data_IF_993327672118
#
_entry.id   IF_993327672118
#
_cell.length_a   1.000
_cell.length_b   1.000
_cell.length_c   1.000
_cell.angle_alpha   90.00
_cell.angle_beta   90.00
_cell.angle_gamma   90.00
#
_symmetry.space_group_name_H-M   'P 1'
#
loop_
_entity.id
_entity.type
_entity.pdbx_description
1 polymer ?
#
# COMPACT_ATOMS: atom_id res chain seq x y z
N UNK A 1 -12.79 -24.72 34.87
CA UNK A 1 -13.18 -23.11 34.68
C UNK A 1 -11.55 -22.92 34.42
N UNK A 2 -10.96 -22.11 33.31
CA UNK A 2 -9.22 -21.91 33.60
C UNK A 2 -10.07 -19.82 33.42
N UNK A 3 -9.46 -19.10 34.22
CA UNK A 3 -9.10 -18.24 34.21
C UNK A 3 -8.48 -17.79 32.46
N UNK A 4 -8.77 -16.99 31.30
CA UNK A 4 -8.23 -15.92 30.81
C UNK A 4 -7.55 -15.09 31.20
N UNK A 5 -6.42 -15.36 31.37
CA UNK A 5 -5.55 -14.30 31.95
C UNK A 5 -5.87 -13.40 30.97
N UNK A 6 -6.07 -11.78 31.32
CA UNK A 6 -6.18 -10.45 31.17
C UNK A 6 -4.64 -10.03 30.39
N UNK A 7 -3.68 -10.60 29.03
CA UNK A 7 -2.45 -9.87 28.73
C UNK A 7 -3.42 -8.86 27.86
N UNK A 8 -3.03 -7.76 28.25
CA UNK A 8 -3.01 -6.53 27.82
C UNK A 8 -2.09 -6.62 26.62
N UNK A 9 -2.72 -6.49 25.26
CA UNK A 9 -2.07 -6.64 23.89
C UNK A 9 -0.42 -5.86 24.20
N UNK A 10 0.25 -6.09 23.71
CA UNK A 10 1.79 -5.44 23.92
C UNK A 10 1.51 -4.27 23.02
N UNK A 11 2.77 -3.11 22.91
CA UNK A 11 2.68 -2.35 21.56
C UNK A 11 3.48 -2.58 19.96
N UNK A 12 3.29 -3.99 20.35
CA UNK A 12 4.19 -4.28 18.97
C UNK A 12 3.23 -4.25 17.71
N UNK A 13 2.05 -4.24 17.91
CA UNK A 13 1.27 -4.22 16.80
C UNK A 13 1.11 -2.17 16.55
N UNK A 14 1.39 -1.95 17.23
CA UNK A 14 1.94 -0.38 16.85
C UNK A 14 3.35 -0.30 16.03
N UNK A 15 4.06 -0.68 16.32
CA UNK A 15 5.03 -0.57 15.58
C UNK A 15 4.65 -1.68 13.90
N UNK A 16 4.49 -2.69 14.13
CA UNK A 16 4.37 -3.04 12.74
C UNK A 16 3.09 -2.54 11.64
N UNK A 17 2.12 -1.45 12.19
CA UNK A 17 1.27 -1.09 11.76
C UNK A 17 2.44 0.97 11.15
N UNK A 18 2.87 0.78 12.01
CA UNK A 18 3.80 2.09 11.50
C UNK A 18 5.06 1.73 10.57
N UNK A 19 5.51 0.39 10.78
CA UNK A 19 6.64 0.09 9.34
C UNK A 19 5.51 -0.16 8.52
N UNK A 20 4.49 -0.45 8.57
CA UNK A 20 3.31 -0.69 7.32
C UNK A 20 3.29 0.59 6.70
N UNK A 21 3.20 1.53 7.49
CA UNK A 21 3.05 3.01 6.66
C UNK A 21 4.16 3.58 6.13
N UNK A 22 5.27 3.11 6.68
CA UNK A 22 6.69 3.83 6.59
C UNK A 22 6.88 3.04 4.60
N UNK A 23 6.65 1.62 5.34
CA UNK A 23 7.07 0.91 3.71
C UNK A 23 5.91 1.00 2.34
N UNK A 24 4.32 1.29 2.69
CA UNK A 24 3.71 2.01 1.93
C UNK A 24 3.77 3.13 1.68
N UNK A 25 4.56 4.01 2.56
CA UNK A 25 4.89 5.58 2.14
C UNK A 25 5.78 6.02 0.89
N UNK A 26 6.60 5.01 1.03
CA UNK A 26 7.73 5.11 0.18
C UNK A 26 7.53 4.25 -1.23
N UNK A 27 6.57 3.53 -1.26
CA UNK A 27 6.28 2.36 -2.14
C UNK A 27 6.19 2.91 -3.45
N UNK A 28 5.08 4.10 -3.59
CA UNK A 28 4.51 4.58 -4.84
C UNK A 28 5.68 5.45 -5.29
N UNK A 29 6.97 5.89 -4.57
CA UNK A 29 8.10 7.02 -4.95
C UNK A 29 8.55 5.41 -5.35
N UNK A 30 9.03 4.44 -5.01
CA UNK A 30 9.86 3.35 -5.40
C UNK A 30 9.83 2.73 -6.39
N UNK A 31 7.83 2.38 -6.88
CA UNK A 31 7.48 2.02 -8.25
C UNK A 31 7.51 2.94 -8.92
N UNK A 32 7.17 4.14 -8.75
CA UNK A 32 7.25 5.07 -10.08
C UNK A 32 9.15 5.52 -10.71
N UNK A 33 9.96 5.09 -9.37
CA UNK A 33 11.13 5.25 -9.80
C UNK A 33 11.64 3.84 -10.82
N UNK A 34 10.52 2.85 -10.50
CA UNK A 34 11.41 1.56 -11.08
C UNK A 34 10.67 1.73 -12.47
N UNK A 35 9.60 2.00 -12.79
CA UNK A 35 9.13 1.69 -14.34
C UNK A 35 9.87 2.38 -14.91
N UNK A 36 10.33 3.89 -14.53
CA UNK A 36 10.78 4.93 -15.38
C UNK A 36 12.10 4.36 -16.10
N UNK A 37 13.21 3.46 -14.61
CA UNK A 37 14.62 2.95 -14.94
C UNK A 37 14.03 1.65 -15.66
N UNK A 38 12.93 1.20 -16.42
CA UNK A 38 12.62 0.07 -17.20
C UNK A 38 13.33 0.46 -18.66
N UNK A 39 13.35 1.77 -18.83
CA UNK A 39 13.80 2.55 -20.20
C UNK A 39 12.71 1.78 -21.24
N UNK A 40 11.79 1.29 -20.87
CA UNK A 40 10.42 1.01 -22.39
C UNK A 40 9.51 2.01 -21.76
N UNK A 41 8.99 2.68 -23.26
CA UNK A 41 7.90 3.32 -23.04
C UNK A 41 6.68 2.89 -22.91
N UNK A 42 6.41 1.83 -23.66
CA UNK A 42 5.39 0.80 -24.05
C UNK A 42 5.04 -0.19 -22.69
N UNK A 43 6.06 -1.14 -22.37
CA UNK A 43 5.57 -1.76 -21.44
C UNK A 43 6.81 -1.85 -19.84
N UNK A 44 7.33 -0.68 -19.66
CA UNK A 44 8.38 -0.56 -18.75
C UNK A 44 7.20 -0.61 -17.33
N UNK A 45 5.85 -0.02 -17.31
CA UNK A 45 5.35 -0.31 -16.43
C UNK A 45 4.94 -2.01 -15.52
N UNK A 46 4.93 -2.66 -16.66
CA UNK A 46 4.29 -3.97 -16.50
C UNK A 46 5.53 -4.99 -16.09
N UNK A 47 6.78 -4.73 -16.46
CA UNK A 47 7.73 -5.05 -16.32
C UNK A 47 8.29 -4.83 -14.99
N UNK A 48 8.65 -3.95 -14.68
CA UNK A 48 8.30 -3.43 -12.85
C UNK A 48 7.49 -3.77 -12.11
N UNK A 49 5.88 -4.24 -12.61
CA UNK A 49 5.24 -4.63 -12.32
C UNK A 49 5.35 -6.16 -11.47
N UNK A 50 5.92 -6.68 -12.65
CA UNK A 50 6.39 -8.39 -12.52
C UNK A 50 7.43 -8.28 -11.49
N UNK A 51 8.90 -7.94 -11.40
CA UNK A 51 9.29 -7.28 -10.20
C UNK A 51 8.56 -7.34 -8.58
N UNK A 52 8.04 -6.66 -8.86
CA UNK A 52 6.56 -6.35 -7.83
C UNK A 52 6.53 -7.63 -7.04
N UNK A 53 5.50 -8.48 -8.16
CA UNK A 53 5.18 -9.95 -7.86
C UNK A 53 6.33 -10.98 -7.42
N UNK A 54 7.49 -10.60 -8.29
CA UNK A 54 8.74 -11.62 -7.52
C UNK A 54 8.90 -11.37 -6.40
N UNK A 55 8.84 -10.19 -5.66
CA UNK A 55 8.53 -9.98 -4.45
C UNK A 55 7.88 -10.30 -3.63
N UNK A 56 6.48 -10.18 -3.92
CA UNK A 56 5.26 -11.07 -3.22
C UNK A 56 5.13 -12.17 -3.40
N UNK A 57 5.83 -13.01 -3.99
CA UNK A 57 6.20 -14.27 -3.93
C UNK A 57 7.48 -14.64 -2.41
N UNK A 58 8.50 -14.28 -2.84
CA UNK A 58 9.36 -14.19 -1.74
C UNK A 58 9.08 -13.83 -0.19
N UNK A 59 8.17 -12.33 -0.28
CA UNK A 59 7.62 -11.79 0.83
C UNK A 59 6.36 -12.90 1.39
N UNK A 60 5.06 -12.92 0.99
CA UNK A 60 4.08 -13.44 1.28
C UNK A 60 4.25 -14.77 1.04
N UNK A 61 5.02 -15.64 0.01
CA UNK A 61 5.26 -17.38 0.34
C UNK A 61 6.40 -18.08 0.88
N UNK A 62 8.00 -17.44 0.49
CA UNK A 62 8.63 -18.20 1.52
C UNK A 62 8.53 -17.92 2.59
N UNK A 63 8.69 -16.82 3.00
CA UNK A 63 8.65 -15.84 4.36
C UNK A 63 8.10 -16.56 5.22
N UNK A 64 6.19 -17.00 5.22
CA UNK A 64 5.57 -17.51 5.69
C UNK A 64 5.80 -18.90 5.72
N UNK A 65 6.38 -19.70 4.56
CA UNK A 65 6.73 -21.10 4.90
C UNK A 65 8.13 -21.24 5.86
N UNK A 66 8.77 -20.54 6.11
CA UNK A 66 10.17 -20.70 6.68
C UNK A 66 9.45 -20.49 8.33
N UNK A 67 8.30 -19.07 8.72
CA UNK A 67 8.15 -18.92 9.87
C UNK A 67 7.05 -20.42 10.18
N UNK A 68 6.54 -21.32 9.39
CA UNK A 68 5.68 -22.19 9.78
C UNK A 68 6.47 -23.38 10.06
N UNK A 69 7.42 -23.56 9.28
CA UNK A 69 8.48 -24.83 9.46
C UNK A 69 9.10 -24.62 11.11
N UNK A 70 9.37 -23.16 11.09
CA UNK A 70 10.41 -22.67 12.30
C UNK A 70 9.47 -23.19 13.34
N UNK A 71 8.63 -22.78 13.22
CA UNK A 71 7.57 -22.95 14.46
C UNK A 71 6.53 -24.45 14.47
N UNK A 72 6.92 -25.36 13.73
CA UNK A 72 6.29 -26.97 13.95
C UNK A 72 4.96 -26.76 13.61
N UNK A 73 4.46 -25.75 12.50
CA UNK A 73 2.89 -25.52 12.04
C UNK A 73 2.35 -26.91 11.84
N UNK A 74 0.81 -27.11 12.24
CA UNK A 74 0.48 -28.08 11.45
C UNK A 74 -0.34 -27.43 9.98
N UNK A 75 -0.32 -28.41 9.21
CA UNK A 75 -0.24 -28.26 7.84
C UNK A 75 -1.88 -28.14 7.47
N UNK A 76 -3.07 -28.31 8.19
CA UNK A 76 -4.35 -28.55 8.18
C UNK A 76 -5.29 -26.88 8.10
N UNK A 77 -5.73 -26.47 7.20
CA UNK A 77 -6.25 -25.16 6.91
C UNK A 77 -7.81 -25.18 6.64
N UNK A 78 -8.49 -24.63 7.11
CA UNK A 78 -9.85 -24.18 7.48
C UNK A 78 -10.25 -23.45 5.95
N UNK A 79 -10.94 -24.36 5.22
CA UNK A 79 -11.39 -23.72 3.62
C UNK A 79 -12.07 -22.19 3.93
N UNK A 80 -12.59 -22.04 4.77
CA UNK A 80 -13.28 -20.49 4.84
C UNK A 80 -11.64 -19.62 5.13
N UNK A 81 -10.73 -20.07 5.74
CA UNK A 81 -9.84 -19.25 6.00
C UNK A 81 -8.76 -19.40 5.45
N UNK A 82 -8.63 -20.02 4.27
CA UNK A 82 -7.70 -20.03 2.78
C UNK A 82 -8.20 -19.05 2.51
N UNK A 83 -10.10 -19.35 2.27
CA UNK A 83 -10.35 -17.89 0.62
C UNK A 83 -10.65 -16.71 1.00
N UNK A 84 -10.61 -16.36 2.91
CA UNK A 84 -10.71 -14.93 2.93
C UNK A 84 -9.55 -14.73 2.89
N UNK A 85 -8.57 -15.51 3.30
CA UNK A 85 -7.20 -14.84 2.37
C UNK A 85 -6.55 -14.62 1.38
N UNK A 86 -7.15 -15.51 0.90
CA UNK A 86 -6.74 -15.71 -0.81
C UNK A 86 -7.67 -14.39 -1.60
N UNK A 87 -8.68 -13.92 -0.91
CA UNK A 87 -9.80 -12.97 -1.65
C UNK A 87 -8.56 -11.39 -0.92
N UNK A 88 -8.17 -11.24 0.33
CA UNK A 88 -6.96 -10.60 0.21
C UNK A 88 -6.18 -10.06 0.09
N UNK A 89 -5.16 -11.42 -0.38
CA UNK A 89 -4.01 -11.34 -1.16
C UNK A 89 -4.79 -10.54 -2.45
N UNK A 90 -5.38 -11.14 -3.83
CA UNK A 90 -6.04 -10.81 -4.51
C UNK A 90 -6.21 -9.12 -4.22
N UNK A 91 -7.33 -8.89 -3.06
CA UNK A 91 -7.76 -7.33 -3.31
C UNK A 91 -6.42 -6.91 -3.12
N UNK A 92 -5.11 -6.82 -2.08
CA UNK A 92 -3.87 -6.25 -2.34
C UNK A 92 -2.88 -5.95 -3.60
N UNK A 93 -2.95 -7.17 -4.04
CA UNK A 93 -2.74 -6.77 -5.59
C UNK A 93 -3.33 -6.18 -6.87
N UNK A 94 -4.51 -6.38 -6.29
CA UNK A 94 -4.92 -5.52 -7.74
C UNK A 94 -4.91 -3.85 -7.41
N UNK A 95 -5.06 -3.52 -5.51
CA UNK A 95 -4.65 -2.29 -5.29
C UNK A 95 -3.12 -1.70 -5.86
N UNK A 96 -2.42 -2.48 -5.71
CA UNK A 96 -1.11 -2.50 -6.37
C UNK A 96 -1.04 -1.98 -7.21
N UNK A 97 -1.68 -2.82 -8.18
CA UNK A 97 -1.74 -2.70 -9.25
C UNK A 97 -2.82 -1.59 -10.31
N UNK A 98 -3.89 -0.97 -9.60
CA UNK A 98 -4.12 0.26 -10.12
C UNK A 98 -3.34 1.33 -9.64
N UNK A 99 -2.08 1.26 -8.27
CA UNK A 99 -0.82 2.42 -8.13
C UNK A 99 -0.12 2.44 -9.74
N UNK A 100 0.02 1.35 -10.17
CA UNK A 100 1.08 1.50 -10.85
C UNK A 100 0.16 1.90 -12.38
N UNK A 101 -0.72 1.36 -12.70
CA UNK A 101 -2.45 2.27 -13.74
C UNK A 101 -2.05 3.76 -13.54
N UNK A 102 -2.16 4.22 -12.11
CA UNK A 102 -2.58 6.11 -12.15
C UNK A 102 -1.10 6.44 -12.51
N UNK A 103 -0.20 5.93 -12.21
CA UNK A 103 1.15 6.39 -12.29
C UNK A 103 1.11 6.54 -14.13
N UNK A 104 0.71 5.65 -14.80
CA UNK A 104 0.70 5.49 -16.58
C UNK A 104 -0.47 6.33 -16.56
N UNK A 105 -1.25 6.99 -16.11
CA UNK A 105 -2.42 8.02 -16.49
C UNK A 105 -1.93 9.10 -15.67
N UNK A 106 -0.28 9.67 -15.61
CA UNK A 106 0.04 10.47 -15.58
C UNK A 106 0.23 11.60 -13.82
N UNK A 107 -0.42 10.23 -13.02
CA UNK A 107 -0.87 10.07 -11.41
C UNK A 107 0.99 10.68 -10.94
N UNK A 108 1.22 11.40 -10.16
CA UNK A 108 2.37 11.98 -9.33
C UNK A 108 2.48 10.60 -8.26
N UNK A 109 3.78 10.23 -7.80
CA UNK A 109 3.20 9.76 -6.19
C UNK A 109 2.97 10.25 -4.86
N UNK A 110 3.47 11.98 -4.74
CA UNK A 110 3.07 12.13 -4.07
C UNK A 110 1.04 12.41 -3.47
N UNK A 111 0.60 13.43 -5.13
CA UNK A 111 -1.25 13.10 -5.25
C UNK A 111 -1.40 11.22 -5.35
N UNK A 112 -1.01 10.45 -5.60
CA UNK A 112 -1.79 8.88 -6.21
C UNK A 112 -1.46 8.58 -4.71
N UNK A 113 -0.57 8.62 -3.95
CA UNK A 113 -0.14 8.11 -2.78
C UNK A 113 -1.05 8.38 -1.51
N UNK A 114 -1.07 10.04 -1.51
CA UNK A 114 -1.87 10.45 -0.56
C UNK A 114 -3.85 10.42 -0.46
N UNK A 115 -3.80 10.11 -2.23
CA UNK A 115 -5.66 9.90 -2.37
C UNK A 115 -5.79 8.26 -1.93
N UNK A 116 -4.67 7.60 -1.66
CA UNK A 116 -5.00 5.86 -1.91
C UNK A 116 -5.05 6.04 0.00
N UNK A 117 -4.07 7.10 0.40
CA UNK A 117 -3.75 6.48 2.61
C UNK A 117 -5.47 7.41 3.07
N UNK A 118 -5.33 8.12 2.52
CA UNK A 118 -6.53 9.28 3.11
C UNK A 118 -7.85 8.51 2.77
N UNK A 119 -8.30 7.96 1.61
CA UNK A 119 -9.33 7.08 1.16
C UNK A 119 -9.37 5.82 1.83
N UNK A 120 -8.34 5.13 2.31
CA UNK A 120 -8.25 3.93 3.18
C UNK A 120 -8.76 3.62 4.31
N UNK A 121 -8.85 4.57 5.20
CA UNK A 121 -9.20 4.62 6.37
C UNK A 121 -11.15 4.43 6.20
N UNK A 122 -11.27 5.51 4.90
CA UNK A 122 -12.38 5.38 4.99
C UNK A 122 -13.54 4.61 3.99
N UNK A 123 -12.95 4.05 3.17
CA UNK A 123 -13.58 2.52 2.82
C UNK A 123 -13.83 1.96 3.88
N UNK A 124 -12.71 1.16 4.89
CA UNK A 124 -12.29 0.90 5.96
C UNK A 124 -13.61 0.87 6.96
N UNK A 125 -14.05 2.12 7.22
CA UNK A 125 -14.95 2.28 8.24
C UNK A 125 -16.37 2.11 7.31
N UNK A 126 -16.76 2.07 6.23
CA UNK A 126 -17.93 2.23 5.88
C UNK A 126 -17.91 0.64 5.59
N UNK A 127 -17.04 -0.09 5.30
CA UNK A 127 -17.06 -1.39 4.97
C UNK A 127 -16.84 -2.48 6.35
N UNK A 128 -16.85 -1.98 7.54
CA UNK A 128 -16.75 -2.19 8.63
C UNK A 128 -17.96 -2.07 9.14
N UNK A 129 -18.63 -0.86 9.36
CA UNK A 129 -19.74 0.02 9.44
C UNK A 129 -21.30 -1.47 8.89
N UNK A 130 -20.81 -1.37 7.41
CA UNK A 130 -21.93 -2.04 7.25
C UNK A 130 -21.78 -3.82 6.99
N UNK A 131 -20.76 -4.63 7.16
CA UNK A 131 -20.17 -5.72 7.64
C UNK A 131 -20.54 -6.26 9.30
N UNK A 132 -20.21 -5.21 9.84
CA UNK A 132 -20.16 -5.34 11.63
C UNK A 132 -21.18 -4.00 12.02
N UNK A 133 -22.69 -4.38 12.02
CA UNK A 133 -23.71 -2.73 12.43
C UNK A 133 -23.23 -2.65 13.74
N UNK A 134 -22.82 -0.94 14.26
CA UNK A 134 -22.91 -0.93 15.80
C UNK A 134 -24.23 -1.45 17.15
N UNK A 135 -23.72 -1.88 17.56
CA UNK A 135 -24.89 -2.68 18.35
C UNK A 135 -25.85 -1.50 18.81
N UNK A 136 -25.67 -0.38 19.27
CA UNK A 136 -26.53 0.96 19.36
C UNK A 136 -26.85 1.59 18.28
N UNK A 137 -26.67 0.71 17.28
CA UNK A 137 -26.58 1.46 15.67
C UNK A 137 -25.98 2.54 15.54
N UNK A 138 -26.32 3.53 13.96
CA UNK A 138 -25.23 4.45 13.77
C UNK A 138 -24.89 5.86 14.68
N UNK A 139 -26.03 6.09 15.16
CA UNK A 139 -26.38 6.61 16.75
C UNK A 139 -25.22 6.92 18.12
N UNK A 140 -24.90 5.29 17.86
CA UNK A 140 -24.13 5.36 19.29
C UNK A 140 -22.42 5.13 18.58
N UNK A 141 -22.26 5.82 17.18
CA UNK A 141 -21.13 6.21 16.78
C UNK A 141 -20.59 7.35 17.09
N UNK A 142 -19.43 7.60 17.97
CA UNK A 142 -19.04 8.65 18.64
C UNK A 142 -18.44 9.44 17.31
N UNK A 143 -19.22 10.94 17.20
CA UNK A 143 -18.66 11.81 16.36
C UNK A 143 -17.47 12.24 16.02
N UNK A 144 -16.46 12.12 17.26
CA UNK A 144 -14.91 12.03 16.86
C UNK A 144 -14.52 11.14 15.66
N UNK A 145 -15.18 10.34 15.29
CA UNK A 145 -14.53 9.56 14.49
C UNK A 145 -14.79 9.40 12.96
N UNK A 146 -16.33 10.25 12.56
CA UNK A 146 -16.35 10.47 11.53
C UNK A 146 -15.45 11.96 11.27
N UNK A 147 -15.35 12.94 12.62
CA UNK A 147 -14.65 13.98 12.37
C UNK A 147 -13.39 13.61 12.13
N UNK A 148 -12.63 12.63 12.94
CA UNK A 148 -11.26 11.96 12.18
C UNK A 148 -11.28 11.40 10.68
N UNK A 149 -12.66 10.65 9.90
CA UNK A 149 -12.10 10.38 8.89
C UNK A 149 -12.46 11.87 7.71
N UNK A 150 -13.50 12.72 8.26
CA UNK A 150 -13.17 13.91 7.66
C UNK A 150 -11.83 14.96 7.56
N UNK A 151 -10.76 14.75 8.52
CA UNK A 151 -9.25 15.60 8.37
C UNK A 151 -9.05 14.23 7.69
N UNK A 152 -8.87 12.93 7.91
CA UNK A 152 -8.13 12.40 6.65
C UNK A 152 -8.38 12.83 5.63
N UNK A 153 -9.57 12.54 4.84
CA UNK A 153 -10.25 13.35 3.55
C UNK A 153 -9.48 14.79 3.58
N UNK A 154 -9.57 15.86 4.74
CA UNK A 154 -9.24 16.70 4.29
C UNK A 154 -7.54 16.63 4.11
N UNK A 155 -6.71 16.43 4.90
CA UNK A 155 -5.74 16.05 4.95
C UNK A 155 -5.03 15.63 3.54
N UNK A 156 -5.51 14.27 2.60
CA UNK A 156 -5.10 14.08 1.87
C UNK A 156 -5.95 15.14 0.80
N UNK A 157 -6.58 15.81 0.36
CA UNK A 157 -6.95 16.91 -0.32
C UNK A 157 -5.76 17.78 -0.39
N UNK A 158 -5.47 18.50 0.79
CA UNK A 158 -4.59 19.70 0.65
C UNK A 158 -3.27 19.33 0.38
N UNK A 159 -2.18 18.09 1.20
CA UNK A 159 -1.35 17.56 0.32
C UNK A 159 -1.74 17.11 -0.98
N UNK A 160 -3.02 17.01 -2.05
CA UNK A 160 -3.02 16.67 -3.36
C UNK A 160 -2.76 17.94 -3.65
N UNK A 161 -3.74 18.77 -3.16
CA UNK A 161 -3.69 20.45 -4.05
C UNK A 161 -2.87 21.04 -3.92
N UNK A 162 -1.89 20.86 -2.78
CA UNK A 162 -1.05 21.97 -2.33
C UNK A 162 0.66 21.46 -2.66
N UNK A 163 0.84 20.45 -3.26
CA UNK A 163 2.17 19.70 -3.34
C UNK A 163 3.18 20.70 -4.01
N UNK A 164 4.21 20.81 -3.64
CA UNK A 164 5.28 21.51 -4.59
C UNK A 164 5.78 21.39 -5.91
N UNK A 165 6.07 22.32 -6.49
CA UNK A 165 6.24 22.03 -8.01
C UNK A 165 7.26 21.11 -8.17
N UNK A 166 7.86 20.31 -9.12
CA UNK A 166 9.13 20.10 -9.30
C UNK A 166 10.33 20.60 -9.47
N UNK A 167 11.53 20.59 -8.71
CA UNK A 167 12.48 21.74 -9.61
C UNK A 167 12.70 21.73 -11.39
N UNK A 168 13.26 22.43 -11.47
CA UNK A 168 13.65 22.61 -13.10
C UNK A 168 14.26 22.02 -13.54
N UNK A 169 14.21 21.04 -14.41
CA UNK A 169 15.45 19.87 -14.39
C UNK A 169 16.37 21.19 -15.19
N UNK A 170 17.77 20.78 -14.51
CA UNK A 170 18.84 21.43 -15.06
C UNK A 170 19.12 20.77 -16.29
N UNK A 171 19.45 21.73 -17.15
CA UNK A 171 19.97 21.76 -18.28
C UNK A 171 20.83 20.81 -18.69
N UNK A 172 20.86 19.75 -19.08
CA UNK A 172 21.48 18.40 -19.78
C UNK A 172 22.47 19.29 -20.57
N UNK A 173 23.58 19.46 -20.49
CA UNK A 173 24.97 20.05 -21.65
C UNK A 173 24.85 18.66 -22.27
N UNK A 174 24.61 18.87 -23.28
CA UNK A 174 24.93 18.25 -24.73
C UNK A 174 26.09 18.33 -24.51
N UNK A 175 27.15 17.35 -24.37
CA UNK A 175 28.66 16.93 -25.11
C UNK A 175 28.12 16.48 -26.34
N UNK A 176 28.64 17.45 -27.13
CA UNK A 176 28.30 17.37 -28.62
C UNK A 176 29.65 16.44 -28.89
N UNK A 177 29.56 15.27 -28.71
CA UNK A 177 31.06 13.78 -29.18
C UNK A 177 31.12 14.49 -30.55
N UNK A 178 32.22 15.50 -30.85
CA UNK A 178 32.86 15.44 -32.21
C UNK A 178 33.35 14.48 -32.86
N UNK A 179 32.45 13.76 -33.98
CA UNK A 179 32.81 12.85 -34.51
C UNK A 179 33.99 13.39 -35.42
N UNK A 180 34.82 13.61 -34.60
CA UNK A 180 36.18 13.34 -35.77
C UNK A 180 36.42 11.91 -36.33
N UNK A 181 36.28 11.96 -37.96
CA UNK A 181 36.89 10.91 -38.13
C UNK A 181 37.52 11.13 -39.59
N UNK A 182 38.72 10.59 -40.25
CA UNK A 182 39.50 11.25 -41.34
C UNK A 182 39.42 11.93 -42.53
#
# INVERSE_FOLDING_TARGET
>A
MAQASSNQPGSAWLFFALLTVLSWGVYGVFLHTGQMAMSDPVNGRYKAFLFVGIAYFLTAVLAPLAVLLAKGATWSYPAKGMWWSLIAGIVGAVGAFGVLLAFGAKGTPAVVMSIVFAGAPVVNAVYSIIAHPPAGGLGSIKPQFFLGILLAAAGGCLVTFYKPNPAPAKPTHVQVHASTKP
#
